data_IF_553864541112
#
_entry.id   IF_553864541112
#
_cell.length_a   1.000
_cell.length_b   1.000
_cell.length_c   1.000
_cell.angle_alpha   90.00
_cell.angle_beta   90.00
_cell.angle_gamma   90.00
#
_symmetry.space_group_name_H-M   'P 1'
#
loop_
_entity.id
_entity.type
_entity.pdbx_description
1 polymer ?
#
# COMPACT_ATOMS: atom_id res chain seq x y z
N UNK A 1 23.74 18.54 -2.84
CA UNK A 1 24.69 17.45 -2.82
C UNK A 1 24.41 16.73 -4.39
N UNK A 2 25.65 16.33 -5.02
CA UNK A 2 25.87 15.62 -6.18
C UNK A 2 25.15 13.98 -5.59
N UNK A 3 24.82 13.81 -6.37
CA UNK A 3 23.97 12.07 -6.53
C UNK A 3 24.99 11.22 -5.88
N UNK A 4 26.23 11.10 -6.67
CA UNK A 4 27.48 11.10 -6.70
C UNK A 4 28.26 10.51 -5.30
N UNK A 5 27.73 11.98 -4.24
CA UNK A 5 27.97 11.43 -3.36
C UNK A 5 27.01 10.74 -1.98
N UNK A 6 25.55 11.27 -1.99
CA UNK A 6 24.70 10.58 -1.52
C UNK A 6 24.62 9.22 -1.34
N UNK A 7 24.48 8.51 0.19
CA UNK A 7 24.65 7.21 0.80
C UNK A 7 22.73 7.14 1.24
N UNK A 8 22.65 5.93 0.39
CA UNK A 8 20.87 6.17 0.06
C UNK A 8 20.73 4.51 0.90
N UNK A 9 20.28 4.70 1.83
CA UNK A 9 19.78 3.20 2.31
C UNK A 9 18.66 2.62 1.74
N UNK A 10 18.45 1.15 1.31
CA UNK A 10 17.20 0.72 0.66
C UNK A 10 16.63 -0.18 1.52
N UNK A 11 15.48 -0.07 1.91
CA UNK A 11 14.73 -0.45 3.18
C UNK A 11 13.90 -1.43 3.03
N UNK A 12 14.03 -3.03 2.04
CA UNK A 12 13.12 -3.52 1.64
C UNK A 12 12.94 -4.95 2.57
N UNK A 13 12.00 -6.20 2.07
CA UNK A 13 11.68 -7.13 2.72
C UNK A 13 10.60 -7.00 3.32
N UNK A 14 10.79 -7.04 4.76
CA UNK A 14 9.44 -6.90 5.86
C UNK A 14 8.64 -7.68 6.36
N UNK A 15 8.18 -7.83 6.56
CA UNK A 15 6.91 -8.60 8.10
C UNK A 15 6.08 -8.95 7.22
N UNK A 16 5.19 -8.43 6.34
CA UNK A 16 3.88 -8.38 5.15
C UNK A 16 4.35 -9.95 4.51
N UNK A 17 3.04 -10.08 3.95
CA UNK A 17 2.83 -11.44 2.99
C UNK A 17 3.85 -10.94 1.78
N UNK A 18 3.90 -9.41 1.22
CA UNK A 18 4.29 -9.38 0.08
C UNK A 18 6.09 -9.24 -0.03
N UNK A 19 6.57 -9.89 1.07
CA UNK A 19 8.29 -9.74 1.72
C UNK A 19 8.65 -9.93 -0.05
N UNK A 20 8.45 -11.14 -0.88
CA UNK A 20 9.16 -11.40 -2.00
C UNK A 20 9.07 -10.18 -2.91
N UNK A 21 7.85 -9.44 -3.13
CA UNK A 21 7.85 -8.38 -3.97
C UNK A 21 8.67 -7.11 -3.35
N UNK A 22 8.47 -7.18 -2.44
CA UNK A 22 9.57 -5.89 -1.71
C UNK A 22 11.00 -6.01 -1.51
N UNK A 23 11.26 -7.19 -1.27
CA UNK A 23 12.92 -7.83 -2.06
C UNK A 23 13.05 -7.44 -3.20
N UNK A 24 12.45 -7.79 -4.46
CA UNK A 24 12.53 -7.10 -6.26
C UNK A 24 12.67 -6.16 -6.47
N UNK A 25 11.50 -4.96 -5.78
CA UNK A 25 11.94 -4.05 -5.42
C UNK A 25 13.13 -3.27 -5.17
N UNK A 26 13.27 -3.49 -4.25
CA UNK A 26 14.59 -3.29 -3.62
C UNK A 26 15.93 -3.91 -4.50
N UNK A 27 16.33 -4.98 -4.85
CA UNK A 27 17.59 -5.14 -6.19
C UNK A 27 17.42 -3.74 -7.02
N UNK A 28 15.69 -4.29 -7.45
CA UNK A 28 15.41 -3.33 -9.38
C UNK A 28 16.42 -1.85 -8.59
N UNK A 29 15.82 -0.92 -7.54
CA UNK A 29 16.15 0.33 -7.17
C UNK A 29 17.93 0.27 -7.22
N UNK A 30 18.05 -0.74 -6.08
CA UNK A 30 19.68 -0.93 -5.59
C UNK A 30 20.63 -1.01 -7.20
N UNK A 31 20.10 -1.40 -8.31
CA UNK A 31 20.83 -1.59 -9.27
C UNK A 31 20.66 -0.28 -9.85
N UNK A 32 19.82 0.25 -10.16
CA UNK A 32 19.09 1.54 -11.00
C UNK A 32 20.24 2.89 -10.21
N UNK A 33 20.15 3.05 -8.61
CA UNK A 33 20.78 3.88 -8.08
C UNK A 33 22.73 3.76 -8.54
N UNK A 34 22.78 2.68 -8.08
CA UNK A 34 24.58 2.14 -8.42
C UNK A 34 24.73 2.54 -9.77
N UNK A 35 23.84 2.14 -10.86
CA UNK A 35 24.15 2.55 -12.12
C UNK A 35 24.27 4.49 -12.45
N UNK A 36 24.25 4.87 -11.99
CA UNK A 36 24.19 6.70 -11.86
C UNK A 36 25.21 7.53 -10.35
N UNK A 37 26.09 6.01 -10.00
CA UNK A 37 27.32 6.20 -8.84
C UNK A 37 26.75 6.62 -7.73
N UNK A 38 25.65 6.48 -7.31
CA UNK A 38 24.81 6.93 -5.96
C UNK A 38 25.56 5.45 -4.62
N UNK A 39 26.03 5.74 -3.56
CA UNK A 39 26.29 4.87 -2.89
C UNK A 39 24.65 4.31 -1.96
N UNK A 40 25.07 2.95 -2.11
CA UNK A 40 23.64 1.77 -1.86
C UNK A 40 24.15 1.04 -0.68
N UNK A 41 23.00 1.44 0.66
CA UNK A 41 23.58 0.34 1.42
C UNK A 41 21.98 -0.41 1.29
N UNK A 42 22.08 -1.61 1.42
CA UNK A 42 20.52 -2.89 1.29
C UNK A 42 20.07 -3.03 2.39
N UNK A 43 19.14 -2.73 3.24
CA UNK A 43 18.89 -3.31 4.42
C UNK A 43 17.61 -4.32 4.39
N UNK A 44 17.92 -5.37 4.82
CA UNK A 44 16.76 -6.45 4.33
C UNK A 44 16.07 -6.15 5.92
N UNK A 45 14.89 -5.92 6.23
CA UNK A 45 13.89 -5.54 7.46
C UNK A 45 13.42 -6.60 7.32
N UNK A 46 13.47 -7.35 8.93
CA UNK A 46 12.44 -8.78 9.44
C UNK A 46 11.93 -8.18 10.32
N UNK A 47 11.63 -7.28 10.67
CA UNK A 47 10.64 -6.95 12.53
C UNK A 47 11.12 -5.52 12.39
N UNK A 48 9.90 -4.80 13.46
CA UNK A 48 9.73 -3.55 13.47
C UNK A 48 10.80 -3.11 13.80
N UNK A 49 10.91 -1.81 14.31
CA UNK A 49 12.55 -0.89 14.91
C UNK A 49 13.64 -0.84 13.82
N UNK A 50 13.54 0.01 12.57
CA UNK A 50 14.49 -0.50 11.60
C UNK A 50 16.04 0.21 11.80
N UNK A 51 16.92 -0.46 11.58
CA UNK A 51 18.13 -0.14 12.09
C UNK A 51 18.45 0.61 11.11
N UNK A 52 18.47 2.21 10.78
CA UNK A 52 19.44 2.58 9.27
C UNK A 52 20.49 2.53 10.01
N UNK A 53 21.56 2.20 8.84
CA UNK A 53 23.07 2.28 9.19
C UNK A 53 23.65 3.76 8.93
N UNK A 54 24.44 3.97 9.91
CA UNK A 54 25.02 5.10 10.02
C UNK A 54 25.49 5.96 8.98
N UNK A 55 25.30 7.19 8.90
CA UNK A 55 25.77 8.15 7.84
C UNK A 55 25.04 8.03 6.44
N UNK A 56 23.64 7.11 6.76
CA UNK A 56 22.46 7.34 5.90
C UNK A 56 22.39 8.72 5.52
N UNK A 57 22.00 8.90 3.96
CA UNK A 57 21.49 10.44 3.77
C UNK A 57 19.80 10.65 3.76
N UNK A 58 19.41 9.52 3.11
CA UNK A 58 18.06 9.44 2.64
C UNK A 58 17.70 7.59 2.76
N UNK A 59 16.65 7.41 3.36
CA UNK A 59 16.31 5.94 2.68
C UNK A 59 15.29 5.81 1.92
N UNK A 60 15.56 5.12 0.69
CA UNK A 60 14.37 4.68 -0.01
C UNK A 60 13.76 3.69 0.24
N UNK A 61 12.20 3.94 0.49
CA UNK A 61 11.20 2.72 1.48
C UNK A 61 10.89 2.16 -0.13
N UNK A 62 11.60 0.56 0.22
CA UNK A 62 10.75 -0.38 -1.31
C UNK A 62 9.77 -1.63 -0.41
N UNK A 63 9.29 -1.23 1.31
CA UNK A 63 8.34 -1.90 2.02
C UNK A 63 7.34 -1.98 1.32
N UNK A 64 6.48 -3.36 1.32
CA UNK A 64 5.36 -3.54 0.92
C UNK A 64 4.36 -3.77 1.83
N UNK A 65 3.18 -2.90 2.15
CA UNK A 65 1.87 -3.58 3.10
C UNK A 65 2.31 -2.95 4.29
N UNK A 66 2.11 -4.15 5.66
CA UNK A 66 1.77 -4.03 7.06
C UNK A 66 3.22 -3.34 7.37
N UNK A 67 3.73 -2.11 8.59
CA UNK A 67 5.06 -1.91 8.87
C UNK A 67 5.38 -0.53 7.77
N UNK A 68 5.57 -0.95 6.40
CA UNK A 68 6.32 -0.54 5.44
C UNK A 68 5.45 0.88 4.31
N UNK A 69 3.62 0.54 4.73
CA UNK A 69 3.24 1.21 3.79
C UNK A 69 2.11 2.13 4.85
N UNK A 70 1.63 1.30 5.69
CA UNK A 70 0.71 1.71 7.07
C UNK A 70 0.90 3.58 8.04
N UNK A 71 2.15 3.83 8.00
CA UNK A 71 2.81 4.76 8.59
C UNK A 71 3.71 4.44 9.42
N UNK A 72 4.17 3.60 9.75
CA UNK A 72 4.55 2.70 11.06
C UNK A 72 6.20 2.95 11.21
N UNK A 73 6.29 2.32 9.73
CA UNK A 73 8.41 2.63 9.70
C UNK A 73 8.60 4.29 9.30
N UNK A 74 7.68 5.29 8.89
CA UNK A 74 8.00 6.84 8.36
C UNK A 74 7.66 7.42 9.86
N UNK A 75 6.92 6.63 10.51
CA UNK A 75 7.02 7.74 11.94
C UNK A 75 7.73 7.21 12.59
N UNK A 76 8.67 6.09 12.55
CA UNK A 76 9.65 5.66 13.10
C UNK A 76 11.22 6.52 12.52
N UNK A 77 11.26 6.83 11.38
CA UNK A 77 12.19 7.46 10.27
C UNK A 77 11.94 9.11 10.47
N UNK A 78 10.28 9.93 10.43
CA UNK A 78 10.33 11.26 11.46
C UNK A 78 10.74 11.45 12.35
N UNK A 79 10.31 10.49 13.35
CA UNK A 79 11.27 10.59 15.01
C UNK A 79 12.85 10.50 14.65
N UNK A 80 13.58 10.45 14.03
CA UNK A 80 14.97 9.78 14.26
C UNK A 80 15.29 10.81 13.41
N UNK A 81 14.43 11.61 12.58
CA UNK A 81 14.68 12.84 11.55
C UNK A 81 15.63 12.14 10.70
N UNK A 82 15.26 11.33 9.74
CA UNK A 82 15.79 10.48 8.61
C UNK A 82 14.99 10.90 7.60
N UNK A 83 15.77 11.77 6.50
CA UNK A 83 14.36 11.70 5.43
C UNK A 83 14.51 10.20 4.80
N UNK A 84 12.98 10.55 3.79
CA UNK A 84 12.72 9.50 3.33
C UNK A 84 11.86 9.47 1.93
N UNK A 85 11.72 8.90 1.17
CA UNK A 85 10.97 8.59 -0.03
C UNK A 85 9.39 8.16 0.33
N UNK A 86 8.80 8.66 -0.36
CA UNK A 86 7.31 8.80 -0.65
C UNK A 86 6.43 9.48 0.56
N UNK A 87 5.09 8.99 1.59
CA UNK A 87 4.48 10.21 2.01
C UNK A 87 4.74 10.10 3.43
N UNK A 88 4.72 10.68 3.95
CA UNK A 88 4.59 10.54 5.58
C UNK A 88 4.40 10.06 5.99
N UNK A 89 4.33 9.60 7.79
CA UNK A 89 3.35 8.34 8.84
C UNK A 89 1.89 8.81 8.37
N UNK A 90 1.60 10.10 8.49
CA UNK A 90 0.42 10.39 8.61
C UNK A 90 -1.03 10.13 7.20
N UNK A 91 -0.05 10.37 6.49
CA UNK A 91 -0.42 10.08 4.55
C UNK A 91 -0.90 9.20 4.47
N UNK A 92 0.94 7.94 4.90
CA UNK A 92 0.62 6.49 4.88
C UNK A 92 -0.33 5.88 5.56
N UNK A 93 -1.13 6.18 6.96
CA UNK A 93 -1.75 5.87 7.69
C UNK A 93 -2.97 6.14 7.02
N UNK A 94 -3.54 7.09 6.49
CA UNK A 94 -4.55 7.24 6.28
C UNK A 94 -5.44 6.72 4.62
N UNK A 95 -3.99 6.79 3.59
CA UNK A 95 -3.95 5.96 2.85
C UNK A 95 -4.37 4.39 2.79
N UNK A 96 -3.65 3.72 3.90
CA UNK A 96 -3.23 2.17 3.96
C UNK A 96 -5.10 1.87 4.20
N UNK A 97 -5.59 2.85 5.16
CA UNK A 97 -6.98 2.50 5.73
C UNK A 97 -7.89 2.79 4.16
N UNK A 98 -8.28 1.82 3.96
CA UNK A 98 -9.56 2.05 2.64
C UNK A 98 -10.60 2.94 3.15
N UNK A 99 -11.29 2.52 4.59
CA UNK A 99 -12.23 3.63 4.80
C UNK A 99 -12.26 5.11 4.91
N UNK A 100 -11.25 4.75 5.55
CA UNK A 100 -10.59 6.46 5.88
C UNK A 100 -10.40 7.30 4.64
N UNK A 101 -9.82 7.01 4.26
CA UNK A 101 -8.86 7.36 2.82
C UNK A 101 -10.10 7.62 1.37
N UNK A 102 -11.06 6.62 1.72
CA UNK A 102 -12.26 6.88 1.07
C UNK A 102 -13.42 7.96 1.45
N UNK A 103 -13.67 8.31 2.73
CA UNK A 103 -14.34 9.02 3.27
C UNK A 103 -13.35 10.49 3.11
N UNK A 104 -12.20 10.82 3.62
CA UNK A 104 -11.25 11.61 2.80
C UNK A 104 -11.43 12.11 1.44
N UNK A 105 -11.42 10.98 0.43
CA UNK A 105 -11.52 11.12 -0.90
C UNK A 105 -13.22 11.79 -1.52
N UNK A 106 -14.26 11.30 -1.00
CA UNK A 106 -15.64 11.72 -0.98
C UNK A 106 -15.92 12.77 -0.45
N UNK A 107 -15.43 13.75 0.86
CA UNK A 107 -15.31 14.85 1.31
C UNK A 107 -14.56 15.95 0.38
N UNK A 108 -13.17 15.59 -0.41
CA UNK A 108 -12.89 16.37 -1.58
C UNK A 108 -13.21 16.08 -2.29
N UNK A 109 -14.63 15.63 -3.32
CA UNK A 109 -15.42 15.78 -3.76
C UNK A 109 -15.04 15.15 -5.21
N UNK A 110 -14.10 13.83 -4.58
CA UNK A 110 -13.73 12.72 -5.88
C UNK A 110 -14.86 11.69 -5.82
N UNK A 111 -15.57 11.13 -6.70
CA UNK A 111 -16.40 10.32 -7.11
C UNK A 111 -15.56 8.89 -6.67
N UNK A 112 -16.57 7.96 -5.74
CA UNK A 112 -16.23 6.97 -4.94
C UNK A 112 -17.94 5.99 -4.88
N UNK A 113 -17.28 4.81 -5.34
CA UNK A 113 -18.52 3.84 -5.27
C UNK A 113 -19.20 3.61 -3.66
N UNK A 114 -20.46 3.31 -3.92
CA UNK A 114 -20.25 3.57 -2.48
C UNK A 114 -20.31 2.28 -1.62
N UNK A 115 -19.77 2.32 -0.28
CA UNK A 115 -19.30 1.49 0.62
C UNK A 115 -19.59 1.68 1.49
N UNK A 116 -19.06 0.43 2.88
CA UNK A 116 -19.29 0.57 4.44
C UNK A 116 -18.81 -0.04 4.80
N UNK A 117 -18.19 -0.17 6.26
CA UNK A 117 -17.69 -1.40 6.58
C UNK A 117 -18.58 -2.52 7.06
N UNK A 118 -17.96 -3.70 6.78
CA UNK A 118 -18.49 -4.72 6.74
C UNK A 118 -18.82 -5.07 8.40
N UNK A 119 -20.35 -5.34 8.21
CA UNK A 119 -20.83 -6.70 9.70
C UNK A 119 -21.73 -7.64 8.59
N UNK A 120 -22.14 -8.91 10.12
CA UNK A 120 -22.80 -9.70 9.53
C UNK A 120 -24.60 -9.46 9.30
N UNK A 121 -24.37 -8.04 9.93
CA UNK A 121 -25.89 -7.55 10.10
C UNK A 121 -26.47 -6.66 8.47
N UNK A 122 -25.20 -6.49 7.70
CA UNK A 122 -25.44 -5.89 6.55
C UNK A 122 -26.55 -6.54 5.23
N UNK A 123 -27.26 -5.93 4.77
CA UNK A 123 -28.19 -6.63 4.24
C UNK A 123 -28.01 -6.36 2.76
N UNK A 124 -26.83 -6.03 1.81
CA UNK A 124 -26.65 -5.45 0.84
C UNK A 124 -26.19 -7.12 -0.05
N UNK A 125 -27.46 -6.35 -1.48
CA UNK A 125 -27.72 -6.92 -2.85
C UNK A 125 -26.44 -6.95 -3.63
N UNK A 126 -26.32 -8.42 -4.30
CA UNK A 126 -25.39 -8.54 -5.15
C UNK A 126 -25.44 -7.22 -6.44
N UNK A 127 -24.64 -7.29 -7.50
CA UNK A 127 -23.17 -7.17 -6.80
C UNK A 127 -22.61 -6.03 -6.34
N UNK A 128 -21.39 -6.77 -5.38
CA UNK A 128 -20.23 -6.02 -4.57
C UNK A 128 -19.26 -6.70 -4.29
N UNK A 129 -17.86 -6.11 -4.01
CA UNK A 129 -17.37 -6.48 -3.52
C UNK A 129 -16.88 -6.15 -1.96
N UNK A 130 -15.99 -7.56 -1.26
CA UNK A 130 -15.81 -7.58 -0.18
C UNK A 130 -13.90 -7.40 0.32
N UNK A 131 -13.67 -6.70 1.00
CA UNK A 131 -12.32 -6.42 1.09
C UNK A 131 -11.43 -6.03 2.49
N UNK A 132 -10.35 -6.45 2.43
CA UNK A 132 -9.87 -5.92 3.63
C UNK A 132 -9.81 -4.24 3.69
N UNK A 133 -10.19 -3.45 5.25
CA UNK A 133 -9.92 -2.25 5.16
C UNK A 133 -8.38 -1.96 5.21
N UNK A 134 -7.28 -2.89 5.94
CA UNK A 134 -6.14 -2.47 5.68
C UNK A 134 -4.91 -3.56 5.27
N UNK A 135 -5.24 -3.74 4.04
CA UNK A 135 -4.48 -5.00 3.32
C UNK A 135 -3.43 -4.32 2.01
N UNK A 136 -3.06 -5.03 1.30
CA UNK A 136 -2.30 -5.16 0.17
C UNK A 136 -2.99 -6.25 -0.87
N UNK A 137 -2.06 -6.21 -1.85
CA UNK A 137 -2.35 -7.30 -3.02
C UNK A 137 -3.05 -8.22 -3.68
N UNK A 138 -4.48 -7.74 -3.39
CA UNK A 138 -5.71 -8.25 -3.18
C UNK A 138 -5.84 -9.71 -2.43
N UNK A 139 -5.21 -9.50 -1.29
CA UNK A 139 -5.79 -10.62 -0.27
C UNK A 139 -6.40 -10.02 0.27
N UNK A 140 -7.39 -11.65 0.49
CA UNK A 140 -8.86 -11.59 1.31
C UNK A 140 -9.78 -10.55 0.49
N UNK A 141 -9.85 -10.37 -1.07
CA UNK A 141 -10.83 -9.45 -1.80
C UNK A 141 -11.90 -10.74 -2.21
N UNK A 142 -13.54 -10.51 -1.88
CA UNK A 142 -14.68 -11.49 -2.09
C UNK A 142 -15.38 -10.90 -3.34
N UNK A 143 -15.46 -11.32 -4.61
CA UNK A 143 -16.20 -10.79 -5.57
C UNK A 143 -17.71 -11.68 -5.42
N UNK A 144 -19.25 -10.84 -5.12
CA UNK A 144 -20.20 -11.75 -4.99
C UNK A 144 -20.43 -10.72 -6.17
N UNK A 145 -20.99 -11.39 -7.48
CA UNK A 145 -21.52 -11.11 -8.57
C UNK A 145 -23.16 -11.66 -8.58
N UNK A 146 -23.58 -12.81 -7.83
CA UNK A 146 -25.13 -12.37 -7.82
C UNK A 146 -25.55 -13.43 -6.10
N UNK A 147 -26.62 -13.39 -5.93
CA UNK A 147 -26.89 -13.43 -4.15
C UNK A 147 -26.73 -15.04 -4.15
N UNK A 148 -26.08 -16.09 -4.99
CA UNK A 148 -25.44 -17.14 -4.19
C UNK A 148 -24.57 -17.11 -3.93
N UNK A 149 -23.43 -16.11 -4.19
CA UNK A 149 -22.55 -16.11 -3.36
C UNK A 149 -22.08 -15.36 -2.40
N UNK A 150 -23.40 -14.74 -1.62
CA UNK A 150 -23.67 -13.97 -0.24
C UNK A 150 -23.17 -14.60 0.68
N UNK A 151 -23.43 -15.98 0.65
CA UNK A 151 -23.80 -16.70 1.70
C UNK A 151 -22.28 -17.35 1.49
N UNK A 152 -21.92 -18.19 0.82
CA UNK A 152 -20.42 -18.41 1.16
C UNK A 152 -19.29 -17.18 1.41
N UNK A 153 -19.62 -16.04 0.82
CA UNK A 153 -18.34 -15.18 0.93
C UNK A 153 -18.88 -14.89 2.65
N UNK A 154 -20.13 -14.43 3.14
CA UNK A 154 -20.03 -14.01 4.60
C UNK A 154 -19.25 -15.01 5.43
N UNK A 155 -19.51 -16.21 5.60
CA UNK A 155 -18.59 -17.95 5.96
C UNK A 155 -17.26 -17.47 6.06
N UNK A 156 -16.76 -17.16 4.64
CA UNK A 156 -14.93 -16.35 4.71
C UNK A 156 -14.99 -15.41 5.55
N UNK A 157 -15.60 -14.39 4.63
CA UNK A 157 -15.28 -12.79 5.43
C UNK A 157 -15.56 -13.00 6.78
N UNK A 158 -16.64 -13.77 7.79
CA UNK A 158 -16.75 -13.85 8.96
C UNK A 158 -15.75 -14.39 9.42
N UNK A 159 -14.60 -15.41 9.14
CA UNK A 159 -13.27 -16.21 9.52
C UNK A 159 -12.01 -14.79 9.92
N UNK A 160 -12.16 -13.47 8.82
CA UNK A 160 -10.88 -12.70 8.55
C UNK A 160 -10.67 -11.97 10.21
N UNK A 161 -9.31 -11.34 10.24
CA UNK A 161 -9.09 -11.26 11.39
C UNK A 161 -8.42 -9.70 11.00
N UNK A 162 -9.12 -8.86 11.40
CA UNK A 162 -9.50 -7.68 10.85
C UNK A 162 -10.52 -6.93 10.12
N UNK A 163 -10.92 -5.89 9.88
CA UNK A 163 -11.58 -4.95 9.52
C UNK A 163 -11.85 -5.25 8.24
N UNK A 164 -13.04 -5.25 7.78
CA UNK A 164 -13.78 -5.85 6.36
C UNK A 164 -14.16 -4.70 5.96
N UNK A 165 -14.30 -4.42 4.92
CA UNK A 165 -15.16 -3.35 4.25
C UNK A 165 -15.89 -4.12 2.83
N UNK A 166 -17.10 -3.60 2.50
CA UNK A 166 -18.20 -3.77 1.40
C UNK A 166 -18.09 -2.56 0.74
N UNK A 167 -18.27 -2.86 -1.14
CA UNK A 167 -18.35 -1.92 -1.83
C UNK A 167 -18.66 -2.20 -2.97
N UNK A 168 -19.53 -1.35 -3.65
CA UNK A 168 -20.37 -1.41 -4.72
C UNK A 168 -19.34 -1.87 -5.83
N UNK A 169 -19.79 -2.69 -6.90
CA UNK A 169 -18.85 -3.17 -7.89
C UNK A 169 -19.26 -2.02 -8.88
N UNK A 170 -18.23 -1.68 -9.28
CA UNK A 170 -18.05 -0.72 -10.86
C UNK A 170 -17.67 -1.83 -11.34
N UNK A 171 -18.44 -1.85 -12.59
CA UNK A 171 -18.32 -2.31 -14.15
C UNK A 171 -17.56 -1.72 -15.14
N UNK A 172 -16.56 -1.79 -15.75
CA UNK A 172 -15.75 -0.33 -16.32
C UNK A 172 -14.30 -1.12 -16.80
N UNK A 173 -13.37 0.12 -17.21
CA UNK A 173 -12.01 -0.32 -17.37
C UNK A 173 -11.55 0.05 -16.04
N UNK A 174 -10.47 -1.09 -15.54
CA UNK A 174 -9.60 -0.59 -14.57
C UNK A 174 -8.23 0.39 -15.24
N UNK A 175 -7.99 1.20 -14.07
CA UNK A 175 -6.74 2.11 -14.73
C UNK A 175 -5.76 2.80 -13.34
N UNK A 176 -4.87 2.80 -13.41
CA UNK A 176 -4.15 3.19 -12.68
C UNK A 176 -3.37 4.87 -13.38
N UNK A 177 -2.19 5.80 -12.74
CA UNK A 177 -2.12 7.02 -12.72
C UNK A 177 -0.75 6.76 -11.44
N UNK A 178 0.52 6.76 -12.15
CA UNK A 178 1.30 6.90 -11.43
C UNK A 178 1.47 8.65 -10.75
N UNK A 179 2.06 9.25 -9.67
CA UNK A 179 2.53 10.37 -9.14
C UNK A 179 4.13 10.51 -9.20
N UNK A 180 4.51 11.42 -9.81
CA UNK A 180 6.04 12.11 -9.05
C UNK A 180 6.36 13.12 -8.92
N UNK A 181 6.43 13.67 -7.59
CA UNK A 181 6.29 14.45 -7.19
C UNK A 181 5.04 15.74 -7.31
N UNK A 182 4.92 16.58 -8.14
CA UNK A 182 3.53 17.30 -8.07
C UNK A 182 2.94 16.69 -9.65
N UNK A 183 3.49 15.89 -10.49
CA UNK A 183 3.57 15.72 -11.83
C UNK A 183 2.30 14.17 -11.52
N UNK A 184 1.27 14.06 -12.33
CA UNK A 184 0.57 13.11 -12.89
C UNK A 184 1.40 12.56 -14.25
N UNK A 185 1.52 10.86 -13.62
CA UNK A 185 2.20 10.12 -14.78
C UNK A 185 1.00 9.50 -16.16
N UNK A 186 1.56 9.31 -17.28
CA UNK A 186 0.59 9.02 -18.28
C UNK A 186 -0.81 7.75 -17.69
N UNK A 187 -1.75 7.99 -17.94
CA UNK A 187 -2.72 6.64 -17.19
C UNK A 187 -2.52 5.20 -17.88
N UNK A 188 -2.72 4.33 -16.52
CA UNK A 188 -2.29 2.77 -17.76
C UNK A 188 -3.49 1.89 -17.93
N UNK A 189 -4.09 1.15 -18.73
CA UNK A 189 -4.86 0.20 -18.31
C UNK A 189 -4.26 -0.89 -17.45
N UNK A 190 -5.16 -1.28 -16.40
CA UNK A 190 -4.81 -2.54 -16.09
C UNK A 190 -5.90 -3.81 -16.83
N UNK A 191 -5.48 -4.89 -17.07
CA UNK A 191 -5.95 -5.39 -18.23
C UNK A 191 -5.52 -7.18 -17.44
N UNK A 192 -6.06 -7.50 -16.59
CA UNK A 192 -5.67 -9.07 -15.83
C UNK A 192 -5.62 -9.66 -16.95
N UNK A 193 -4.71 -10.84 -16.38
CA UNK A 193 -4.36 -11.84 -17.45
C UNK A 193 -5.13 -13.25 -17.12
#
# INVERSE_FOLDING_TARGET
MKAEKMKVAILAGGISHEREVSLRSGAAVAKALRSVGVKVLEVDVKERGVKVPQGTDICFLCLHGTYGEDGEVQAELEAAQIPFTGSGSAASALAFDKLKAKEAMVAAGVPMAESMEWSLENDWKAPYVCKPVADGSSYGVFLVREEADIAPTRKSVGKWKGAMMIERLVVGTEMTVGILGEKALPVVEIRPG
#
